data_IF_791039513391
#
_entry.id   IF_791039513391
#
_cell.length_a   1.000
_cell.length_b   1.000
_cell.length_c   1.000
_cell.angle_alpha   90.00
_cell.angle_beta   90.00
_cell.angle_gamma   90.00
#
_symmetry.space_group_name_H-M   'P 1'
#
loop_
_entity.id
_entity.type
_entity.pdbx_description
1 polymer ?
#
# COMPACT_ATOMS: atom_id res chain seq x y z
N UNK A 1 9.36 -1.95 -14.93
CA UNK A 1 8.71 -2.51 -14.18
C UNK A 1 8.42 -3.98 -13.60
N UNK A 2 8.75 -4.18 -12.11
CA UNK A 2 8.89 -5.23 -11.43
C UNK A 2 7.69 -6.34 -11.72
N UNK A 3 7.92 -8.11 -11.93
CA UNK A 3 7.38 -8.83 -12.35
C UNK A 3 7.54 -10.05 -10.58
N UNK A 4 6.27 -9.82 -10.15
CA UNK A 4 6.35 -11.18 -9.02
C UNK A 4 5.43 -12.72 -9.34
N UNK A 5 6.18 -13.28 -9.37
CA UNK A 5 6.09 -14.70 -9.68
C UNK A 5 5.44 -15.19 -8.36
N UNK A 6 4.11 -15.73 -8.61
CA UNK A 6 3.54 -16.40 -7.09
C UNK A 6 4.16 -17.85 -6.80
N UNK A 7 4.52 -18.57 -6.05
CA UNK A 7 4.94 -20.17 -5.69
C UNK A 7 2.98 -21.09 -6.27
N UNK A 8 3.58 -21.71 -6.69
CA UNK A 8 2.40 -22.75 -7.35
C UNK A 8 1.87 -23.26 -5.96
N UNK A 9 2.68 -22.97 -4.84
CA UNK A 9 1.78 -23.79 -3.46
C UNK A 9 0.60 -22.56 -2.80
N UNK A 10 0.98 -21.05 -3.24
CA UNK A 10 -0.19 -20.58 -2.40
C UNK A 10 -1.18 -20.13 -2.86
N UNK A 11 -1.83 -21.14 -1.99
CA UNK A 11 -3.30 -20.94 -1.89
C UNK A 11 -4.03 -19.48 -1.54
N UNK A 12 -4.00 -18.47 -0.68
CA UNK A 12 -4.18 -17.61 -0.59
C UNK A 12 -3.38 -16.47 -0.35
N UNK A 13 -3.14 -14.88 -1.52
CA UNK A 13 -2.38 -14.04 -1.33
C UNK A 13 -3.53 -12.64 -0.50
N UNK A 14 -3.19 -12.06 0.59
CA UNK A 14 -3.58 -10.51 0.96
C UNK A 14 -3.25 -9.66 1.00
N UNK A 15 -4.22 -8.49 0.30
CA UNK A 15 -3.90 -7.14 -0.23
C UNK A 15 -4.03 -6.12 0.92
N UNK A 16 -3.62 -5.25 1.31
CA UNK A 16 -3.72 -4.44 2.19
C UNK A 16 -3.23 -2.89 1.59
N UNK A 17 -3.69 -1.61 2.19
CA UNK A 17 -2.87 -0.37 2.14
C UNK A 17 -3.18 0.57 3.02
N UNK A 18 -3.03 1.54 3.32
CA UNK A 18 -3.51 2.76 3.87
C UNK A 18 -3.48 2.38 5.28
N UNK A 19 -2.85 1.93 5.91
CA UNK A 19 -3.22 1.31 7.52
C UNK A 19 -2.61 2.57 7.97
N UNK A 20 -1.73 3.34 7.64
CA UNK A 20 -1.27 4.32 8.40
C UNK A 20 -0.63 4.78 10.02
N UNK A 21 -0.03 3.62 10.03
CA UNK A 21 0.39 3.27 11.74
C UNK A 21 0.81 4.74 12.03
N UNK A 22 0.57 4.62 13.31
CA UNK A 22 1.01 6.15 14.25
C UNK A 22 0.90 5.91 15.68
N UNK A 23 1.44 6.23 16.17
CA UNK A 23 1.35 6.23 17.99
C UNK A 23 0.13 6.56 18.26
N UNK A 24 -0.21 7.57 17.95
CA UNK A 24 -1.75 8.35 18.41
C UNK A 24 -3.01 7.49 18.19
N UNK A 25 -2.58 5.87 17.13
CA UNK A 25 -3.58 5.40 16.66
C UNK A 25 -3.79 3.80 17.36
N UNK A 26 -3.80 3.46 18.39
CA UNK A 26 -3.01 2.35 18.96
C UNK A 26 -4.48 1.38 18.68
N UNK A 27 -5.53 1.62 18.14
CA UNK A 27 -6.42 0.55 18.52
C UNK A 27 -6.28 0.02 16.38
N UNK A 28 -5.91 1.11 15.94
CA UNK A 28 -5.46 0.67 14.77
C UNK A 28 -4.30 -0.53 14.51
N UNK A 29 -3.13 0.06 15.53
CA UNK A 29 -2.05 -0.87 15.60
C UNK A 29 -2.08 -2.02 15.86
N UNK A 30 -3.09 -2.57 16.92
CA UNK A 30 -3.37 -3.90 17.78
C UNK A 30 -4.07 -4.54 16.85
N UNK A 31 -5.25 -4.05 16.03
CA UNK A 31 -5.76 -4.75 14.83
C UNK A 31 -4.67 -5.17 13.76
N UNK A 32 -4.07 -4.10 13.15
CA UNK A 32 -2.94 -5.08 12.27
C UNK A 32 -2.18 -5.74 13.29
N UNK A 33 -1.39 -5.72 13.86
CA UNK A 33 -0.85 -6.41 14.64
C UNK A 33 -1.30 -8.14 14.87
N UNK A 34 -2.43 -8.38 14.98
CA UNK A 34 -3.32 -9.09 14.86
C UNK A 34 -3.52 -9.83 13.80
N UNK A 35 -3.79 -8.72 12.94
CA UNK A 35 -4.13 -8.96 11.54
C UNK A 35 -2.74 -10.15 11.20
N UNK A 36 -1.65 -9.27 11.37
CA UNK A 36 -0.32 -9.71 10.59
C UNK A 36 0.22 -10.96 11.63
N UNK A 37 -0.27 -10.69 13.08
CA UNK A 37 0.25 -12.59 13.77
C UNK A 37 -1.01 -13.72 13.28
N UNK A 38 -1.87 -13.62 12.56
CA UNK A 38 -2.86 -14.64 12.77
C UNK A 38 -3.79 -15.05 11.36
N UNK A 39 -3.32 -14.21 10.23
CA UNK A 39 -3.69 -14.27 8.73
C UNK A 39 -3.07 -15.52 8.13
N UNK A 40 -3.98 -16.59 7.55
CA UNK A 40 -3.84 -17.68 7.46
C UNK A 40 -3.07 -17.64 5.65
N UNK A 41 -3.03 -16.72 5.14
CA UNK A 41 -2.62 -16.09 3.76
C UNK A 41 -1.04 -16.56 3.88
N UNK A 42 -0.83 -16.94 2.57
CA UNK A 42 1.03 -17.57 2.03
C UNK A 42 1.56 -16.46 1.81
N UNK A 43 1.03 -15.32 1.49
CA UNK A 43 1.57 -14.15 1.72
C UNK A 43 0.81 -12.67 1.34
N UNK A 44 1.19 -11.87 1.88
CA UNK A 44 0.57 -9.57 2.29
C UNK A 44 0.98 -9.42 1.49
N UNK A 45 0.46 -8.70 0.85
CA UNK A 45 0.80 -7.42 0.05
C UNK A 45 0.70 -5.95 0.41
N UNK A 46 1.17 -5.33 0.64
CA UNK A 46 1.02 -4.20 1.52
C UNK A 46 1.28 -3.12 0.33
N UNK A 47 0.08 -2.77 -0.20
CA UNK A 47 0.39 -1.62 -1.27
C UNK A 47 0.28 0.21 -0.86
N UNK A 48 1.39 0.53 0.00
CA UNK A 48 1.69 1.64 0.26
C UNK A 48 0.60 2.00 1.51
N UNK A 49 1.40 3.56 2.03
CA UNK A 49 1.02 3.86 3.03
C UNK A 49 0.53 2.88 4.74
N UNK A 50 1.68 2.38 5.15
CA UNK A 50 1.46 1.17 5.81
C UNK A 50 1.70 2.21 7.22
N UNK A 51 2.76 3.22 7.09
CA UNK A 51 3.34 3.86 7.82
C UNK A 51 2.78 5.46 7.75
N UNK A 52 1.42 5.93 8.63
CA UNK A 52 1.51 7.39 8.82
C UNK A 52 2.32 8.72 8.21
N UNK A 53 4.06 8.42 8.67
CA UNK A 53 4.99 8.97 8.19
C UNK A 53 6.24 8.47 8.37
N UNK A 54 6.99 8.12 6.90
CA UNK A 54 8.48 7.42 7.23
C UNK A 54 9.23 8.19 6.74
N UNK A 55 10.26 8.82 7.47
CA UNK A 55 11.26 10.13 6.89
C UNK A 55 12.62 9.50 6.79
N UNK A 56 13.02 8.07 6.69
CA UNK A 56 13.93 6.89 6.50
C UNK A 56 14.42 6.22 7.74
N UNK A 57 15.14 5.27 7.44
CA UNK A 57 15.12 3.77 8.12
C UNK A 57 16.35 4.06 9.04
N UNK A 58 16.94 5.29 9.19
CA UNK A 58 17.92 4.84 10.71
C UNK A 58 16.69 5.90 12.16
N UNK A 59 15.60 5.69 11.70
CA UNK A 59 15.00 6.11 13.17
C UNK A 59 15.09 5.26 14.38
N UNK A 60 14.50 5.89 15.48
CA UNK A 60 14.70 5.36 16.42
C UNK A 60 13.51 5.32 17.61
N UNK A 61 12.31 6.28 16.85
CA UNK A 61 11.31 6.07 17.27
C UNK A 61 10.63 4.47 17.77
N UNK A 62 10.09 4.59 19.25
CA UNK A 62 10.05 3.04 19.93
C UNK A 62 8.66 2.23 19.06
N UNK A 63 7.68 3.35 18.54
CA UNK A 63 6.72 2.58 17.86
C UNK A 63 7.19 2.09 16.47
N UNK A 64 7.76 2.63 15.53
CA UNK A 64 8.53 2.54 14.32
C UNK A 64 9.45 1.25 14.53
N UNK A 65 9.64 0.93 15.78
CA UNK A 65 10.75 -0.45 15.84
C UNK A 65 9.54 -1.05 16.30
N UNK A 66 8.59 -1.15 17.11
CA UNK A 66 7.71 -1.97 17.09
C UNK A 66 7.13 -2.54 15.83
N UNK A 67 6.07 -1.45 14.89
CA UNK A 67 5.88 -2.24 13.66
C UNK A 67 7.09 -3.18 12.86
N UNK A 68 8.13 -2.46 13.04
CA UNK A 68 9.69 -3.78 12.09
C UNK A 68 9.52 -4.97 12.70
N UNK A 69 9.39 -5.04 14.15
CA UNK A 69 9.34 -6.32 14.88
C UNK A 69 8.41 -7.05 14.65
N UNK A 70 6.78 -6.45 14.25
CA UNK A 70 5.69 -7.28 14.03
C UNK A 70 6.01 -7.49 12.29
N UNK A 71 6.52 -6.85 11.39
CA UNK A 71 6.44 -6.98 10.15
C UNK A 71 7.42 -8.31 10.25
N UNK A 72 8.78 -8.47 10.89
CA UNK A 72 9.97 -9.45 11.01
C UNK A 72 8.96 -10.80 11.14
N UNK A 73 8.55 -11.00 12.69
CA UNK A 73 7.89 -11.88 12.99
C UNK A 73 6.89 -12.30 12.12
N UNK A 74 6.41 -11.37 11.61
CA UNK A 74 5.32 -11.77 9.80
C UNK A 74 6.07 -12.71 8.85
N UNK A 75 7.11 -11.85 8.57
CA UNK A 75 8.47 -12.83 7.43
C UNK A 75 8.60 -13.16 7.76
N UNK A 76 9.08 -14.63 8.97
CA UNK A 76 9.43 -15.51 9.29
C UNK A 76 8.53 -16.63 8.54
N UNK A 77 6.78 -16.35 8.60
CA UNK A 77 6.12 -17.29 8.96
C UNK A 77 5.74 -17.44 7.52
N UNK A 78 5.44 -16.17 6.39
CA UNK A 78 4.35 -15.79 5.18
C UNK A 78 5.60 -14.67 4.28
N UNK A 79 5.50 -14.14 3.21
CA UNK A 79 6.07 -13.97 2.05
C UNK A 79 5.45 -12.06 2.44
N UNK A 80 6.05 -11.80 2.98
CA UNK A 80 5.74 -9.92 2.86
C UNK A 80 6.13 -9.42 1.58
N UNK A 81 5.18 -8.71 1.27
CA UNK A 81 5.88 -7.57 0.21
C UNK A 81 5.10 -6.65 0.80
N UNK A 82 6.34 -5.20 -0.30
CA UNK A 82 5.61 -3.47 0.40
C UNK A 82 6.34 -3.07 -0.81
N UNK A 83 5.83 -2.21 -1.42
CA UNK A 83 5.87 -1.09 -2.42
C UNK A 83 5.25 0.23 -1.26
N UNK A 84 5.95 1.12 -1.61
CA UNK A 84 5.97 2.68 -0.89
C UNK A 84 4.41 3.28 -1.31
N UNK A 85 3.83 4.01 -0.89
CA UNK A 85 2.51 4.91 -0.77
C UNK A 85 3.43 6.28 -0.68
N UNK A 86 2.22 7.22 -0.68
CA UNK A 86 2.83 8.53 -0.39
C UNK A 86 3.38 9.09 1.39
N UNK A 87 2.84 8.59 1.69
CA UNK A 87 3.46 8.84 3.55
C UNK A 87 4.74 7.57 3.64
N UNK A 88 5.04 6.92 3.28
CA UNK A 88 6.25 5.99 3.71
C UNK A 88 7.49 5.92 2.23
N UNK A 89 7.15 6.72 1.23
CA UNK A 89 8.03 6.38 0.13
C UNK A 89 9.97 6.73 0.55
N UNK A 90 10.19 6.82 1.72
CA UNK A 90 11.24 7.03 2.18
C UNK A 90 11.67 5.93 3.00
N UNK A 91 10.94 3.94 2.83
CA UNK A 91 11.13 2.90 3.56
C UNK A 91 12.21 2.98 2.72
N UNK A 92 13.50 2.06 2.58
CA UNK A 92 14.56 1.49 2.23
C UNK A 92 14.59 0.58 2.42
N UNK A 93 16.56 -0.29 2.24
CA UNK A 93 17.01 -1.24 1.80
C UNK A 93 17.19 -1.79 3.51
N UNK A 94 17.25 -1.05 4.47
CA UNK A 94 17.41 -1.14 6.23
C UNK A 94 16.35 -2.11 6.39
N UNK A 95 15.12 -1.19 6.34
CA UNK A 95 14.11 -1.97 7.04
C UNK A 95 13.51 -3.04 6.17
N UNK A 96 13.88 -3.39 4.76
CA UNK A 96 13.59 -4.44 4.53
C UNK A 96 14.32 -5.65 5.14
N UNK A 97 15.93 -4.99 5.11
CA UNK A 97 16.81 -6.11 5.66
C UNK A 97 16.59 -6.80 6.84
N UNK A 98 15.76 -5.31 8.11
CA UNK A 98 15.49 -5.67 9.04
C UNK A 98 14.42 -6.63 9.39
N UNK A 99 13.22 -6.74 8.63
CA UNK A 99 11.93 -6.74 8.66
C UNK A 99 11.93 -8.41 7.82
N UNK A 100 12.47 -8.60 7.17
CA UNK A 100 12.87 -9.61 6.00
C UNK A 100 11.50 -9.27 4.78
N UNK A 101 11.04 -8.30 4.59
CA UNK A 101 9.89 -7.81 3.80
C UNK A 101 10.71 -7.67 2.34
N UNK A 102 9.98 -8.09 1.49
CA UNK A 102 10.32 -7.94 -0.14
C UNK A 102 10.09 -6.11 -0.72
N UNK A 103 10.60 -5.72 -0.81
CA UNK A 103 10.59 -4.36 -1.74
C UNK A 103 10.30 -4.21 -2.98
N UNK A 104 8.72 -4.04 -3.16
CA UNK A 104 8.21 -3.81 -4.97
C UNK A 104 8.77 -2.19 -5.44
N UNK A 105 8.43 -2.43 -6.65
CA UNK A 105 8.79 -0.77 -7.66
C UNK A 105 7.11 -0.53 -7.41
N UNK A 106 6.46 0.36 -7.84
CA UNK A 106 5.84 0.96 -8.16
C UNK A 106 5.54 1.73 -9.37
N UNK A 107 4.86 1.03 -10.54
CA UNK A 107 3.17 -0.47 -10.64
C UNK A 107 4.32 -1.65 -10.53
N UNK A 108 3.94 -2.99 -9.93
CA UNK A 108 4.33 -4.35 -9.99
C UNK A 108 3.48 -5.12 -10.39
N UNK A 109 3.14 -6.24 -11.47
CA UNK A 109 2.73 -6.95 -11.72
C UNK A 109 3.05 -7.67 -11.20
N UNK A 110 1.62 -8.56 -10.26
CA UNK A 110 1.71 -10.63 -9.98
C UNK A 110 0.99 -11.24 -10.28
N UNK A 111 2.21 -12.16 -10.87
CA UNK A 111 1.35 -13.89 -11.46
C UNK A 111 0.83 -15.05 -10.32
N UNK A 112 0.29 -14.68 -10.47
CA UNK A 112 -1.09 -15.50 -10.05
C UNK A 112 -1.59 -16.74 -10.45
N UNK A 113 -0.84 -18.15 -11.08
CA UNK A 113 -1.18 -19.23 -11.90
C UNK A 113 -1.33 -18.51 -13.12
N UNK A 114 -2.46 -18.18 -13.70
CA UNK A 114 -2.89 -17.59 -15.20
C UNK A 114 -3.22 -16.81 -14.79
N UNK A 115 -3.38 -15.98 -14.05
CA UNK A 115 -3.87 -14.78 -13.59
C UNK A 115 -2.85 -13.20 -13.56
N UNK A 116 -3.11 -12.34 -13.83
CA UNK A 116 -2.03 -11.27 -14.13
C UNK A 116 -2.29 -10.25 -13.43
N UNK A 117 -2.22 -9.54 -12.07
CA UNK A 117 -2.54 -8.74 -11.29
C UNK A 117 -1.86 -7.39 -11.41
N UNK A 118 -2.02 -6.35 -11.75
CA UNK A 118 -1.61 -4.91 -11.62
C UNK A 118 -1.77 -4.34 -10.63
N UNK A 119 -0.47 -4.35 -9.55
CA UNK A 119 -0.06 -3.99 -8.05
C UNK A 119 0.34 -2.34 -8.09
N UNK A 120 -0.69 -1.41 -7.53
CA UNK A 120 0.08 -0.06 -7.14
C UNK A 120 -0.39 0.78 -6.20
N UNK A 121 0.14 1.75 -5.49
CA UNK A 121 -0.50 2.42 -4.26
C UNK A 121 -1.63 3.24 -5.02
N UNK A 122 -1.58 4.07 -6.27
CA UNK A 122 -2.51 4.23 -7.37
C UNK A 122 -2.60 6.08 -7.11
N UNK A 123 -1.62 6.20 -6.16
CA UNK A 123 -1.39 8.10 -6.37
C UNK A 123 -1.04 8.80 -7.29
N UNK A 124 -0.69 7.73 -8.49
CA UNK A 124 0.39 8.45 -9.47
C UNK A 124 -0.39 8.45 -10.64
N UNK A 125 -1.98 8.10 -10.49
CA UNK A 125 -2.73 7.71 -11.51
C UNK A 125 -4.11 8.81 -11.07
N UNK A 126 -4.04 9.91 -10.08
CA UNK A 126 -5.17 10.58 -10.27
C UNK A 126 -4.34 11.83 -10.36
N UNK A 127 -5.11 11.71 -11.32
CA UNK A 127 -4.31 12.71 -12.38
C UNK A 127 -4.91 14.22 -12.08
N UNK A 128 -6.01 14.20 -11.77
CA UNK A 128 -6.36 15.60 -11.32
C UNK A 128 -5.93 16.51 -10.29
N UNK A 129 -5.19 15.82 -9.34
CA UNK A 129 -4.29 16.25 -8.24
C UNK A 129 -2.90 16.97 -8.99
N UNK A 130 -2.70 18.14 -9.89
CA UNK A 130 -1.70 18.71 -10.16
C UNK A 130 -0.44 18.12 -9.42
N UNK A 131 -1.16 19.28 -8.59
CA UNK A 131 0.54 20.17 -7.71
C UNK A 131 0.67 19.04 -6.80
N UNK A 132 -0.18 17.80 -6.25
CA UNK A 132 0.74 16.53 -5.50
C UNK A 132 1.52 15.74 -6.57
N UNK A 133 0.67 15.62 -7.66
CA UNK A 133 1.81 14.44 -9.38
C UNK A 133 3.39 15.83 -9.03
N UNK A 134 3.22 17.42 -8.92
CA UNK A 134 4.32 17.92 -9.57
C UNK A 134 5.32 17.42 -8.04
N UNK A 135 4.53 17.45 -6.84
CA UNK A 135 5.31 17.33 -5.76
C UNK A 135 6.07 15.93 -5.47
N UNK A 136 5.38 14.73 -6.01
CA UNK A 136 5.46 13.23 -6.58
C UNK A 136 6.51 13.38 -7.13
N UNK A 137 6.53 13.79 -8.03
CA UNK A 137 7.61 14.02 -9.08
C UNK A 137 9.03 14.33 -8.51
N UNK A 138 8.81 15.44 -7.96
CA UNK A 138 10.22 16.44 -6.77
C UNK A 138 11.07 14.89 -6.05
N UNK A 139 10.03 14.62 -5.09
CA UNK A 139 10.57 13.91 -3.48
C UNK A 139 11.11 12.56 -3.70
N UNK A 140 10.45 12.18 -5.42
CA UNK A 140 10.53 10.70 -5.72
C UNK A 140 12.20 10.22 -6.26
N UNK A 141 12.43 11.80 -7.08
CA UNK A 141 13.76 11.90 -7.51
C UNK A 141 14.94 11.64 -6.48
N UNK A 142 16.28 10.31 -6.63
CA UNK A 142 17.42 10.14 -5.73
C UNK A 142 17.78 11.32 -5.29
N UNK A 143 18.21 12.14 -5.97
CA UNK A 143 18.96 13.42 -5.72
C UNK A 143 17.96 14.27 -4.32
N UNK A 144 17.00 14.45 -4.91
CA UNK A 144 16.12 14.68 -3.81
C UNK A 144 16.08 14.05 -2.25
N UNK A 145 15.84 12.57 -2.37
CA UNK A 145 16.34 11.61 -1.30
C UNK A 145 17.22 11.71 -0.75
N UNK A 146 18.41 11.38 -1.34
CA UNK A 146 19.53 11.49 -0.98
C UNK A 146 19.58 13.11 0.00
N UNK A 147 19.80 13.96 -0.75
CA UNK A 147 19.75 14.93 0.35
C UNK A 147 18.99 15.16 1.66
N UNK A 148 17.88 14.87 1.14
CA UNK A 148 16.58 14.80 2.18
C UNK A 148 16.95 14.10 3.54
N UNK A 149 17.76 12.56 3.25
CA UNK A 149 18.25 11.89 4.25
C UNK A 149 19.59 12.32 4.59
N UNK A 150 20.45 12.93 4.04
CA UNK A 150 21.57 13.55 4.43
C UNK A 150 21.36 14.46 5.59
N UNK A 151 19.62 14.96 6.29
CA UNK A 151 19.52 16.11 7.54
C UNK A 151 19.39 14.97 8.28
N UNK A 152 19.79 15.73 9.43
CA UNK A 152 19.52 15.50 10.97
C UNK A 152 17.46 14.61 11.20
N UNK A 153 17.90 13.64 11.61
CA UNK A 153 16.34 13.00 11.68
C UNK A 153 15.53 14.07 12.51
N UNK A 154 15.79 14.75 13.03
CA UNK A 154 15.06 15.87 13.99
C UNK A 154 14.51 16.74 13.04
N UNK A 155 15.17 17.04 11.72
CA UNK A 155 14.50 18.16 10.84
C UNK A 155 14.03 17.60 10.37
N UNK A 156 14.26 15.94 9.83
CA UNK A 156 13.20 15.72 8.74
C UNK A 156 11.81 15.44 9.07
N UNK A 157 11.62 14.86 10.10
CA UNK A 157 10.84 14.87 11.06
C UNK A 157 9.97 15.99 11.04
N UNK A 158 10.75 17.23 11.54
CA UNK A 158 9.61 18.40 11.46
C UNK A 158 9.22 18.65 9.57
N UNK A 159 10.47 18.66 9.34
CA UNK A 159 9.72 18.76 7.33
C UNK A 159 8.28 17.95 7.04
N UNK A 160 8.03 16.73 7.34
CA UNK A 160 7.68 15.66 7.52
C UNK A 160 5.92 16.26 7.58
N UNK A 161 5.98 16.67 9.36
CA UNK A 161 5.38 17.17 9.59
C UNK A 161 4.52 18.18 9.51
N UNK A 162 5.47 19.38 8.97
CA UNK A 162 5.10 20.47 7.97
C UNK A 162 4.45 20.35 7.02
N UNK A 163 4.48 19.63 5.95
CA UNK A 163 3.84 18.80 4.64
C UNK A 163 2.67 18.02 5.20
N UNK A 164 2.41 17.28 6.06
CA UNK A 164 1.45 16.92 6.25
C UNK A 164 -0.20 17.42 6.99
N UNK A 165 0.71 18.81 7.57
CA UNK A 165 -0.53 19.58 8.19
C UNK A 165 -0.54 20.73 7.17
N UNK A 166 -0.32 20.76 5.69
CA UNK A 166 -0.38 21.21 4.80
C UNK A 166 -1.33 20.48 3.62
N UNK A 167 -1.14 19.03 3.96
CA UNK A 167 -2.20 18.40 2.93
C UNK A 167 -3.24 18.10 4.02
N UNK A 168 -3.08 18.40 5.05
CA UNK A 168 -4.79 18.34 6.03
C UNK A 168 -5.49 19.03 5.32
N UNK A 169 -5.22 20.26 5.88
CA UNK A 169 -5.34 21.68 5.69
C UNK A 169 -6.37 21.76 3.88
N UNK A 170 -5.45 21.40 3.27
CA UNK A 170 -6.01 21.13 1.49
C UNK A 170 -7.37 19.88 1.84
N UNK A 171 -6.93 19.17 2.62
CA UNK A 171 -8.27 18.43 2.27
C UNK A 171 -9.57 18.94 2.91
N UNK A 172 -9.55 19.64 4.02
CA UNK A 172 -10.69 20.32 4.66
C UNK A 172 -11.23 21.41 3.86
N UNK A 173 -10.53 21.99 2.75
CA UNK A 173 -10.86 22.84 1.94
C UNK A 173 -11.49 22.06 0.39
N UNK A 174 -11.21 21.07 -0.24
CA UNK A 174 -11.33 20.31 -1.20
C UNK A 174 -13.00 20.19 -1.16
N UNK A 175 -13.81 20.35 -2.11
CA UNK A 175 -15.15 20.06 -2.02
C UNK A 175 -15.16 18.29 -2.45
N UNK A 176 -14.31 17.75 -3.59
CA UNK A 176 -13.29 16.70 -4.50
C UNK A 176 -12.38 16.35 -4.17
N UNK A 177 -11.81 14.79 -3.63
CA UNK A 177 -10.93 13.94 -3.54
C UNK A 177 -10.61 13.41 -5.10
N UNK A 178 -9.45 14.11 -5.66
CA UNK A 178 -9.15 13.09 -7.26
C UNK A 178 -9.22 11.81 -6.63
N UNK A 179 -9.80 11.08 -7.98
CA UNK A 179 -9.77 9.33 -8.11
C UNK A 179 -8.73 8.90 -8.79
N UNK A 180 -8.18 7.34 -9.23
CA UNK A 180 -7.89 6.92 -9.95
C UNK A 180 -8.70 7.46 -11.54
N UNK A 181 -7.50 8.26 -12.21
CA UNK A 181 -8.27 8.07 -13.79
C UNK A 181 -8.76 6.65 -14.41
N UNK A 182 -9.74 6.67 -15.28
CA UNK A 182 -10.38 5.61 -15.58
C UNK A 182 -9.86 5.20 -16.78
N UNK A 183 -9.38 6.12 -17.64
CA UNK A 183 -8.37 5.98 -18.78
C UNK A 183 -6.93 5.59 -18.58
N UNK A 184 -6.48 6.00 -17.35
CA UNK A 184 -5.27 5.99 -17.23
C UNK A 184 -4.91 4.92 -16.61
N UNK A 185 -6.09 3.97 -15.86
CA UNK A 185 -5.85 2.84 -15.35
C UNK A 185 -6.45 1.82 -16.41
N UNK A 186 -7.30 1.80 -17.36
CA UNK A 186 -6.90 0.88 -18.55
C UNK A 186 -5.60 0.96 -19.52
N UNK A 187 -4.74 1.89 -19.72
CA UNK A 187 -3.76 1.98 -20.50
C UNK A 187 -2.80 0.85 -19.61
N UNK A 188 -2.80 1.85 -18.37
CA UNK A 188 -1.95 0.62 -17.66
C UNK A 188 -2.30 -0.75 -17.81
N UNK A 189 -3.71 -1.47 -17.32
CA UNK A 189 -3.55 -2.95 -17.45
C UNK A 189 -2.84 -3.14 -18.84
N UNK A 190 -3.92 -2.23 -20.54
CA UNK A 190 -3.21 -3.11 -21.59
C UNK A 190 -2.21 -3.14 -21.84
N UNK A 191 -1.39 -2.19 -20.90
CA UNK A 191 0.02 -2.17 -21.43
C UNK A 191 0.61 -3.41 -20.84
N UNK A 192 0.43 -3.77 -19.63
CA UNK A 192 1.22 -4.74 -18.77
C UNK A 192 0.54 -5.80 -18.88
N UNK A 193 -0.75 -6.04 -20.10
CA UNK A 193 -1.47 -7.56 -19.96
C UNK A 193 -2.24 -8.03 -19.13
N UNK A 194 -2.51 -6.64 -18.23
CA UNK A 194 -3.41 -7.61 -17.08
C UNK A 194 -4.28 -6.81 -17.35
N UNK A 195 -5.83 -7.99 -16.35
CA UNK A 195 -7.16 -7.54 -16.59
C UNK A 195 -7.63 -6.97 -14.93
N UNK A 196 -7.11 -6.78 -13.78
CA UNK A 196 -7.49 -6.33 -12.63
C UNK A 196 -6.09 -5.79 -12.26
N UNK A 197 -6.37 -4.46 -11.71
CA UNK A 197 -5.93 -3.59 -11.11
C UNK A 197 -6.01 -3.09 -9.60
N UNK A 198 -5.19 -3.77 -8.40
CA UNK A 198 -5.39 -3.27 -7.17
C UNK A 198 -4.57 -2.15 -6.89
N UNK A 199 -5.65 -1.35 -5.87
CA UNK A 199 -5.00 -0.02 -5.48
C UNK A 199 -4.90 0.82 -4.22
N UNK A 200 -4.25 1.84 -3.42
CA UNK A 200 -4.99 1.94 -2.23
C UNK A 200 -4.99 3.45 -2.85
N UNK A 201 -4.60 4.30 -1.86
CA UNK A 201 -4.54 5.77 -1.67
C UNK A 201 -5.51 6.34 -1.98
N UNK A 202 -6.89 6.12 -2.55
CA UNK A 202 -7.88 6.86 -2.76
C UNK A 202 -9.05 6.97 -1.65
N UNK A 203 -8.74 5.75 -0.40
CA UNK A 203 -9.61 5.35 0.66
C UNK A 203 -11.29 5.52 0.09
N UNK A 204 -11.77 5.06 -0.75
CA UNK A 204 -12.66 4.86 -1.65
C UNK A 204 -12.76 3.42 -1.83
N UNK A 205 -12.75 2.29 -0.71
CA UNK A 205 -13.22 0.90 -1.38
C UNK A 205 -14.46 0.46 -2.37
N UNK A 206 -14.07 -0.07 -3.09
CA UNK A 206 -15.13 -0.20 -4.42
C UNK A 206 -14.32 -1.45 -5.26
N UNK A 207 -14.91 -1.78 -6.04
CA UNK A 207 -14.51 -2.92 -7.49
C UNK A 207 -15.26 -1.80 -8.65
N UNK A 208 -14.79 -1.07 -9.56
CA UNK A 208 -15.08 -0.66 -10.94
C UNK A 208 -14.83 -1.58 -11.71
N UNK A 209 -15.91 -1.30 -12.84
CA UNK A 209 -15.82 -2.29 -14.33
C UNK A 209 -15.34 -0.93 -14.99
N UNK A 210 -14.06 -1.67 -15.66
CA UNK A 210 -13.26 -0.37 -16.78
C UNK A 210 -13.86 -0.46 -18.14
N UNK A 211 -14.81 -1.78 -18.47
CA UNK A 211 -15.16 -2.54 -19.68
C UNK A 211 -14.33 -3.14 -20.39
N UNK A 212 -14.65 -4.06 -21.38
CA UNK A 212 -13.49 -5.40 -21.69
C UNK A 212 -13.20 -6.26 -20.78
N UNK A 213 -14.02 -6.26 -19.73
CA UNK A 213 -13.17 -7.68 -18.71
C UNK A 213 -12.41 -7.17 -17.79
N UNK A 214 -11.97 -5.33 -18.31
CA UNK A 214 -10.69 -5.12 -17.20
C UNK A 214 -11.64 -4.34 -15.84
N UNK A 215 -11.01 -4.63 -14.44
CA UNK A 215 -11.51 -3.91 -13.27
C UNK A 215 -10.57 -3.52 -12.85
N UNK A 216 -10.73 -2.60 -11.57
CA UNK A 216 -9.91 -1.80 -10.77
C UNK A 216 -10.58 -1.98 -8.94
N UNK A 217 -9.79 -2.37 -8.42
CA UNK A 217 -10.52 -2.58 -6.88
C UNK A 217 -9.56 -1.67 -6.42
N UNK A 218 -9.91 -0.81 -5.40
CA UNK A 218 -9.57 -0.07 -4.40
C UNK A 218 -9.66 -0.68 -3.17
N UNK A 219 -8.70 -0.15 -2.44
CA UNK A 219 -8.57 -1.54 -1.19
C UNK A 219 -9.43 -0.10 0.01
N UNK A 220 -9.46 -0.66 0.90
CA UNK A 220 -10.11 0.43 2.35
C UNK A 220 -8.68 0.54 2.99
N UNK A 221 -9.04 1.96 3.21
CA UNK A 221 -8.00 2.57 4.33
C UNK A 221 -8.48 1.57 6.08
N UNK A 222 -7.65 1.64 6.92
CA UNK A 222 -7.68 0.86 7.74
C UNK A 222 -7.91 2.10 9.15
N UNK A 223 -9.10 1.79 9.81
CA UNK A 223 -9.44 3.13 10.44
C UNK A 223 -9.98 2.09 11.83
N UNK A 224 -9.50 2.02 13.27
CA UNK A 224 -9.85 1.33 14.29
C UNK A 224 -10.62 2.15 15.61
N UNK A 225 -10.49 3.46 15.35
CA UNK A 225 -10.75 4.33 16.71
C UNK A 225 -11.97 5.01 16.41
N UNK A 226 -12.59 4.80 17.43
CA UNK A 226 -14.22 5.08 17.35
C UNK A 226 -14.98 4.49 16.66
N UNK A 227 -16.30 5.45 16.44
CA UNK A 227 -17.49 4.42 15.84
C UNK A 227 -17.45 4.02 14.64
N UNK A 228 -16.71 4.58 13.95
CA UNK A 228 -16.57 4.09 12.17
C UNK A 228 -15.70 2.92 11.88
N UNK A 229 -15.28 2.03 12.86
CA UNK A 229 -14.15 1.37 12.30
C UNK A 229 -13.80 0.52 10.89
N UNK A 230 -13.20 0.37 10.57
CA UNK A 230 -12.86 0.32 9.18
C UNK A 230 -11.56 -0.64 9.03
N UNK A 231 -12.10 -1.79 8.93
CA UNK A 231 -10.84 -2.82 9.22
C UNK A 231 -10.94 -3.79 7.61
N UNK A 232 -10.65 -3.81 6.68
CA UNK A 232 -10.73 -4.99 5.45
C UNK A 232 -9.81 -5.08 4.89
N UNK A 233 -9.76 -6.39 4.36
CA UNK A 233 -8.84 -7.25 3.85
C UNK A 233 -9.17 -7.48 2.30
N UNK A 234 -7.94 -7.14 0.87
CA UNK A 234 -8.72 -8.08 -0.19
C UNK A 234 -8.21 -9.24 -0.51
N UNK A 235 -9.12 -10.43 -0.26
CA UNK A 235 -8.06 -11.70 -0.91
C UNK A 235 -7.81 -12.66 -2.16
N UNK A 236 -7.11 -13.05 -2.46
CA UNK A 236 -7.62 -14.09 -3.44
C UNK A 236 -6.86 -15.46 -3.01
N UNK A 237 -8.04 -15.66 -3.18
CA UNK A 237 -7.96 -17.85 -3.24
C UNK A 237 -7.90 -18.32 -4.45
N UNK A 238 -7.16 -19.55 -3.95
CA UNK A 238 -7.12 -20.03 -5.26
C UNK A 238 -8.01 -21.15 -5.39
N UNK A 239 -8.42 -20.74 -6.52
CA UNK A 239 -10.23 -22.20 -6.70
C UNK A 239 -8.96 -23.50 -7.42
N UNK A 240 -9.89 -24.40 -6.54
CA UNK A 240 -9.74 -25.62 -6.88
C UNK A 240 -10.49 -26.34 -7.83
N UNK A 241 -11.48 -25.55 -8.82
CA UNK A 241 -11.82 -25.84 -9.60
C UNK A 241 -11.41 -25.15 -11.06
N UNK A 242 -10.35 -24.81 -11.43
CA UNK A 242 -9.44 -23.60 -12.07
C UNK A 242 -10.35 -23.05 -12.72
N UNK A 243 -11.63 -21.81 -12.57
CA UNK A 243 -12.58 -20.98 -12.59
C UNK A 243 -11.84 -19.74 -13.26
N UNK A 244 -11.68 -19.00 -14.18
CA UNK A 244 -10.65 -18.03 -14.47
C UNK A 244 -11.15 -16.73 -14.15
N UNK A 245 -12.42 -16.78 -13.40
CA UNK A 245 -13.34 -15.19 -13.01
C UNK A 245 -13.06 -15.39 -11.07
N UNK A 246 -12.79 -16.35 -10.44
CA UNK A 246 -12.57 -16.43 -9.23
C UNK A 246 -11.39 -16.13 -8.56
N UNK A 247 -11.62 -15.49 -7.54
CA UNK A 247 -9.89 -15.45 -6.88
C UNK A 247 -10.43 -14.15 -5.68
N UNK A 248 -10.59 -12.85 -6.10
CA UNK A 248 -10.65 -11.64 -5.32
C UNK A 248 -11.95 -11.81 -4.29
N UNK A 249 -11.74 -11.74 -3.11
CA UNK A 249 -12.99 -11.28 -2.26
C UNK A 249 -12.56 -10.33 -1.00
N UNK A 250 -13.13 -9.63 -0.81
CA UNK A 250 -13.21 -8.61 0.43
C UNK A 250 -13.80 -8.76 1.47
N UNK A 251 -13.29 -9.13 2.93
CA UNK A 251 -13.64 -9.30 4.11
C UNK A 251 -13.32 -8.27 5.13
N UNK A 252 -14.53 -8.02 6.08
CA UNK A 252 -14.18 -7.08 7.40
C UNK A 252 -13.47 -8.53 8.38
N UNK A 253 -12.63 -7.43 9.26
CA UNK A 253 -11.66 -8.28 10.21
C UNK A 253 -12.51 -7.84 11.49
N UNK A 254 -13.88 -7.51 11.27
CA UNK A 254 -14.55 -6.95 12.36
C UNK A 254 -15.32 -7.75 12.70
#
# INVERSE_FOLDING_TARGET
MTVVQAPTSWQRVDFISDVHLDANAPATFEAWQRYMANTPADAVFILGDLFEVWVGDDTTDAFALSCADVLDRTSQRLSVYFLCGNRDFLVGPQLHNATGMHGMSDPTVLELGQQRLLLTHGDSLCLDDVDYLQFRQQVRQASWQEAFLAKPLSERQHIARGLRAQSEARKQTATDYADVDAQAATDWLRQTECQTLIHGHTHKPATHELGSGLTRWCLSDWHAEGPSTRLEVLSWLRDQDNSPTQGLCRSSLL
#
